data_IF_531730996786
#
_entry.id   IF_531730996786
#
_cell.length_a   1.000
_cell.length_b   1.000
_cell.length_c   1.000
_cell.angle_alpha   90.00
_cell.angle_beta   90.00
_cell.angle_gamma   90.00
#
_symmetry.space_group_name_H-M   'P 1'
#
loop_
_entity.id
_entity.type
_entity.pdbx_description
1 polymer ?
#
# COMPACT_ATOMS: atom_id res chain seq x y z
N UNK A 1 22.05 -0.62 3.92
CA UNK A 1 20.92 0.18 3.53
C UNK A 1 20.58 0.32 1.78
N UNK A 2 19.89 -0.23 1.02
CA UNK A 2 19.54 0.17 -0.12
C UNK A 2 18.85 1.57 -0.59
N UNK A 3 19.39 2.53 -1.37
CA UNK A 3 19.08 3.63 -1.82
C UNK A 3 18.49 2.89 -2.85
N UNK A 4 17.21 2.53 -2.78
CA UNK A 4 16.26 2.40 -4.09
C UNK A 4 15.85 4.05 -5.04
N UNK A 5 15.63 4.87 -4.36
CA UNK A 5 15.32 6.53 -4.83
C UNK A 5 16.24 6.96 -5.64
N UNK A 6 15.98 7.08 -7.38
CA UNK A 6 16.79 7.37 -7.83
C UNK A 6 17.46 9.07 -7.41
N UNK A 7 18.30 10.01 -6.99
CA UNK A 7 18.79 11.12 -6.86
C UNK A 7 17.99 12.49 -7.47
N UNK A 8 18.30 11.65 -8.58
CA UNK A 8 17.29 12.57 -9.83
C UNK A 8 15.62 12.98 -9.32
N UNK A 9 15.13 12.18 -8.84
CA UNK A 9 13.67 12.09 -8.64
C UNK A 9 13.59 12.88 -7.37
N UNK A 10 14.26 12.72 -6.49
CA UNK A 10 14.40 13.68 -5.68
C UNK A 10 14.37 15.38 -5.94
N UNK A 11 15.67 15.41 -6.36
CA UNK A 11 15.68 16.59 -7.09
C UNK A 11 14.19 17.28 -7.92
N UNK A 12 13.79 16.16 -8.88
CA UNK A 12 12.47 16.85 -9.29
C UNK A 12 11.25 17.35 -8.26
N UNK A 13 11.04 16.72 -7.10
CA UNK A 13 10.54 16.39 -6.05
C UNK A 13 10.68 17.75 -5.62
N UNK A 14 11.73 18.32 -5.10
CA UNK A 14 11.80 19.29 -4.94
C UNK A 14 11.97 20.00 -5.59
N UNK A 15 12.31 20.74 -6.67
CA UNK A 15 13.04 21.74 -7.47
C UNK A 15 11.76 21.93 -8.82
N UNK A 16 10.90 20.62 -9.30
CA UNK A 16 9.98 20.65 -10.24
C UNK A 16 11.09 20.51 -11.35
N UNK A 17 10.03 19.77 -12.41
CA UNK A 17 10.42 19.74 -13.99
C UNK A 17 11.24 21.15 -14.56
N UNK A 18 11.85 21.17 -15.21
CA UNK A 18 12.53 22.30 -15.91
C UNK A 18 11.17 22.99 -17.02
N UNK A 19 11.00 24.40 -17.15
CA UNK A 19 10.04 24.97 -17.94
C UNK A 19 9.98 24.41 -19.69
N UNK A 20 9.04 23.56 -20.28
CA UNK A 20 9.11 23.29 -21.62
C UNK A 20 9.21 24.37 -22.55
N UNK A 21 9.53 24.03 -23.80
CA UNK A 21 9.38 24.88 -25.04
C UNK A 21 8.23 24.27 -25.90
N UNK A 22 8.03 23.04 -25.59
CA UNK A 22 7.18 21.89 -26.51
C UNK A 22 6.15 21.66 -25.73
N UNK A 23 5.07 22.34 -25.39
CA UNK A 23 3.62 21.98 -24.62
C UNK A 23 2.98 21.06 -25.02
N UNK A 24 2.54 19.93 -24.45
CA UNK A 24 1.19 19.20 -24.82
C UNK A 24 0.33 18.91 -23.84
N UNK A 25 -0.59 18.40 -24.40
CA UNK A 25 -1.60 18.48 -24.01
C UNK A 25 -1.49 16.70 -23.29
N UNK A 26 -1.51 17.02 -21.77
CA UNK A 26 -1.54 15.61 -21.17
C UNK A 26 -2.55 14.88 -20.52
N UNK A 27 -3.10 14.10 -21.14
CA UNK A 27 -4.15 13.09 -20.35
C UNK A 27 -3.57 12.73 -18.81
N UNK A 28 -4.36 12.95 -17.65
CA UNK A 28 -4.19 11.66 -16.63
C UNK A 28 -4.83 10.66 -16.39
N UNK A 29 -4.70 9.74 -16.03
CA UNK A 29 -6.13 9.02 -16.13
C UNK A 29 -5.63 8.20 -14.37
N UNK A 30 -6.57 9.10 -13.98
CA UNK A 30 -6.76 8.66 -11.86
C UNK A 30 -6.18 9.97 -11.18
N UNK A 31 -7.13 10.18 -9.91
CA UNK A 31 -6.61 11.47 -8.91
C UNK A 31 -5.94 10.40 -7.92
N UNK A 32 -5.04 9.46 -8.24
CA UNK A 32 -4.30 8.97 -7.26
C UNK A 32 -3.33 9.58 -6.90
N UNK A 33 -2.42 9.37 -5.69
CA UNK A 33 -1.33 9.92 -5.46
C UNK A 33 -0.44 10.10 -6.59
N UNK A 34 -0.18 9.19 -7.34
CA UNK A 34 0.75 8.92 -8.62
C UNK A 34 -0.02 9.81 -9.98
N UNK A 35 -1.14 9.89 -10.09
CA UNK A 35 -1.66 11.23 -11.39
C UNK A 35 -1.58 12.37 -10.69
N UNK A 36 -1.78 12.70 -9.18
CA UNK A 36 -1.64 14.04 -8.84
C UNK A 36 0.16 14.62 -9.31
N UNK A 37 0.69 13.64 -8.08
CA UNK A 37 2.22 14.19 -8.74
C UNK A 37 2.34 14.41 -10.50
N UNK A 38 2.51 13.38 -10.85
CA UNK A 38 2.56 13.82 -12.58
C UNK A 38 1.92 14.70 -12.88
N UNK A 39 0.30 15.09 -12.78
CA UNK A 39 0.17 16.32 -13.07
C UNK A 39 0.79 17.43 -12.80
N UNK A 40 0.69 17.63 -11.41
CA UNK A 40 1.76 18.93 -10.90
C UNK A 40 2.80 19.13 -11.47
N UNK A 41 3.82 17.97 -11.31
CA UNK A 41 4.87 18.51 -12.50
C UNK A 41 5.02 18.60 -13.56
N UNK A 42 3.97 18.31 -14.68
CA UNK A 42 3.75 18.32 -16.12
C UNK A 42 3.25 19.64 -16.30
N UNK A 43 1.93 20.43 -15.05
CA UNK A 43 1.93 21.44 -15.17
C UNK A 43 2.72 22.86 -14.63
N UNK A 44 3.40 22.46 -13.97
CA UNK A 44 4.38 23.58 -13.19
C UNK A 44 5.51 23.27 -14.56
N UNK A 45 5.84 22.28 -15.25
CA UNK A 45 6.41 22.94 -16.38
C UNK A 45 6.33 23.14 -17.37
N UNK A 46 4.97 23.67 -17.81
CA UNK A 46 4.06 24.24 -18.35
C UNK A 46 3.40 23.95 -19.58
N UNK A 47 3.41 22.62 -19.29
CA UNK A 47 2.14 21.57 -20.23
C UNK A 47 0.77 21.82 -19.90
N UNK A 48 -0.13 21.39 -20.33
CA UNK A 48 -1.51 21.81 -20.00
C UNK A 48 -2.02 20.18 -19.78
N UNK A 49 -2.74 20.19 -18.97
CA UNK A 49 -2.72 18.66 -18.02
C UNK A 49 -4.56 18.92 -17.99
N UNK A 50 -4.99 17.62 -17.94
CA UNK A 50 -5.94 17.09 -17.48
C UNK A 50 -6.14 16.02 -16.80
N UNK A 51 -6.56 15.78 -15.65
CA UNK A 51 -6.75 14.67 -14.92
C UNK A 51 -8.55 14.07 -15.13
N UNK A 52 -8.52 12.62 -14.97
CA UNK A 52 -9.62 12.14 -14.99
C UNK A 52 -9.92 11.26 -13.97
N UNK A 53 -10.86 11.47 -12.98
CA UNK A 53 -11.16 11.33 -11.63
C UNK A 53 -12.66 10.10 -12.13
N UNK A 54 -12.40 8.92 -11.67
CA UNK A 54 -13.50 7.74 -11.92
C UNK A 54 -14.34 8.72 -10.43
N UNK A 55 -14.13 8.30 -9.07
CA UNK A 55 -14.74 9.03 -8.12
C UNK A 55 -14.68 10.13 -7.81
N UNK A 56 -15.49 10.88 -6.47
CA UNK A 56 -15.64 12.38 -6.10
C UNK A 56 -14.73 13.04 -5.20
N UNK A 57 -13.61 11.96 -5.25
CA UNK A 57 -12.19 12.73 -4.14
C UNK A 57 -10.51 12.24 -5.39
N UNK A 58 -10.43 12.52 -4.76
CA UNK A 58 -8.41 12.49 -4.69
C UNK A 58 -8.38 11.40 -4.11
N UNK A 59 -6.76 10.67 -4.25
CA UNK A 59 -5.84 9.88 -3.04
C UNK A 59 -6.00 8.25 -3.58
N UNK A 60 -7.36 7.87 -4.47
CA UNK A 60 -7.25 6.31 -4.67
C UNK A 60 -6.78 5.73 -3.50
N UNK A 61 -6.11 5.12 -3.05
CA UNK A 61 -5.89 4.07 -1.98
C UNK A 61 -5.26 4.46 -0.79
N UNK A 62 -4.89 5.99 -1.15
CA UNK A 62 -4.88 6.79 0.47
C UNK A 62 -6.54 7.96 0.58
N UNK A 63 -6.80 6.90 1.91
CA UNK A 63 -8.37 6.95 1.93
C UNK A 63 -8.17 6.97 3.66
N UNK A 64 -8.51 8.22 4.44
CA UNK A 64 -9.01 8.34 5.74
C UNK A 64 -10.63 8.52 5.67
N UNK A 65 -11.19 7.93 6.58
CA UNK A 65 -12.32 7.83 6.99
C UNK A 65 -12.50 8.97 8.09
N UNK A 66 -13.23 9.87 7.64
CA UNK A 66 -13.97 10.14 9.04
C UNK A 66 -15.37 9.69 9.51
N UNK A 67 -16.35 10.10 8.33
CA UNK A 67 -17.47 9.36 8.36
C UNK A 67 -17.54 8.00 8.76
N UNK A 68 -18.11 7.11 9.19
CA UNK A 68 -19.47 7.75 10.22
C UNK A 68 -19.12 8.24 11.50
N UNK A 69 -17.38 8.40 12.02
CA UNK A 69 -16.99 8.37 13.22
C UNK A 69 -17.65 9.98 13.88
N UNK A 70 -17.71 10.25 14.68
CA UNK A 70 -18.26 11.66 15.49
C UNK A 70 -16.94 12.21 15.89
N UNK A 71 -17.07 13.52 16.54
CA UNK A 71 -15.95 14.43 17.14
C UNK A 71 -14.79 14.43 16.20
N UNK A 72 -14.71 14.66 15.28
CA UNK A 72 -13.77 14.39 14.53
C UNK A 72 -12.35 13.35 14.57
N UNK A 73 -13.28 12.40 14.63
CA UNK A 73 -12.32 10.85 14.81
C UNK A 73 -12.24 10.85 13.28
N UNK A 74 -10.83 10.09 13.17
CA UNK A 74 -10.99 9.48 11.70
C UNK A 74 -10.11 8.01 11.87
N UNK A 75 -9.94 7.42 10.92
CA UNK A 75 -8.95 6.22 10.72
C UNK A 75 -9.10 5.94 9.57
N UNK A 76 -7.48 5.39 8.92
CA UNK A 76 -6.72 5.06 7.77
C UNK A 76 -7.66 3.81 7.05
N UNK A 77 -8.40 4.22 6.51
CA UNK A 77 -9.00 2.95 5.68
C UNK A 77 -7.74 2.28 4.31
N UNK A 78 -7.49 3.24 4.19
CA UNK A 78 -6.04 2.70 3.14
C UNK A 78 -3.95 2.58 3.56
N UNK A 79 -3.50 3.77 2.80
CA UNK A 79 -2.40 3.75 3.30
C UNK A 79 -2.09 4.20 4.88
N UNK A 80 -1.58 3.85 6.03
CA UNK A 80 -1.54 4.83 6.88
C UNK A 80 -0.90 4.34 7.72
N UNK A 81 0.35 4.45 6.80
CA UNK A 81 2.48 5.14 7.19
C UNK A 81 3.46 5.22 6.57
N UNK A 82 4.62 5.68 6.65
CA UNK A 82 5.19 5.76 5.50
C UNK A 82 6.13 5.82 6.21
N UNK A 83 7.52 4.72 5.82
CA UNK A 83 8.94 4.36 5.72
C UNK A 83 9.51 5.84 6.33
N UNK A 84 11.03 6.25 7.37
CA UNK A 84 11.27 7.19 7.27
C UNK A 84 12.68 7.17 5.99
N UNK A 85 12.60 5.94 5.51
CA UNK A 85 13.22 5.98 4.44
C UNK A 85 13.01 6.38 3.29
N UNK A 86 11.70 6.49 2.57
CA UNK A 86 10.64 7.27 1.95
C UNK A 86 11.03 8.14 1.54
N UNK A 87 11.89 8.71 1.21
CA UNK A 87 12.40 10.10 0.36
C UNK A 87 11.39 10.82 -0.08
N UNK A 88 11.27 10.39 -1.19
CA UNK A 88 9.94 11.07 -2.40
C UNK A 88 8.26 11.47 -1.21
N UNK A 89 8.06 10.47 -0.55
CA UNK A 89 7.12 11.26 0.06
C UNK A 89 7.05 12.10 1.35
N UNK A 90 8.16 11.98 1.97
CA UNK A 90 8.96 13.10 3.25
C UNK A 90 8.67 14.59 2.03
N UNK A 91 9.77 14.64 0.99
CA UNK A 91 10.14 15.79 0.30
C UNK A 91 8.65 16.49 -0.23
N UNK A 92 7.08 15.69 -0.34
CA UNK A 92 6.28 16.20 -0.69
C UNK A 92 5.35 16.33 0.54
N UNK A 93 5.74 15.80 1.77
CA UNK A 93 4.90 16.48 2.76
C UNK A 93 5.66 17.63 3.16
N UNK A 94 7.12 17.95 3.40
CA UNK A 94 8.00 18.95 3.43
C UNK A 94 7.34 20.40 2.56
N UNK A 95 7.41 20.01 1.41
CA UNK A 95 6.96 20.59 0.29
C UNK A 95 5.34 21.37 0.48
N UNK A 96 4.56 20.50 1.25
CA UNK A 96 3.38 20.88 1.53
C UNK A 96 3.25 21.35 3.07
N UNK A 97 4.13 21.27 3.91
CA UNK A 97 4.48 21.87 4.94
C UNK A 97 3.00 20.78 5.80
N UNK A 98 3.25 19.21 5.56
CA UNK A 98 2.22 18.53 6.31
C UNK A 98 3.30 17.97 7.63
N UNK A 99 2.58 17.88 9.04
CA UNK A 99 3.03 17.40 9.77
C UNK A 99 3.19 16.27 10.00
N UNK A 100 4.75 15.83 10.39
CA UNK A 100 4.50 14.02 10.29
C UNK A 100 5.19 13.73 12.19
N UNK A 101 4.41 12.48 12.24
CA UNK A 101 4.50 12.07 13.59
C UNK A 101 5.05 10.77 13.71
N UNK A 102 5.88 9.83 14.66
CA UNK A 102 6.06 8.40 14.82
C UNK A 102 4.86 7.42 14.07
N UNK A 103 4.87 6.94 14.26
CA UNK A 103 3.73 5.80 13.58
C UNK A 103 4.39 4.45 14.70
N UNK A 104 3.65 4.01 15.41
CA UNK A 104 4.13 2.75 16.31
C UNK A 104 3.25 1.61 15.73
N UNK A 105 4.28 0.43 15.04
CA UNK A 105 3.93 -0.43 14.33
C UNK A 105 3.66 -1.79 15.53
N UNK A 106 4.44 -1.58 16.25
CA UNK A 106 4.21 -3.04 17.25
C UNK A 106 4.30 -2.15 18.87
N UNK A 107 4.07 -2.81 19.98
CA UNK A 107 3.29 -2.86 21.23
C UNK A 107 3.42 -4.18 21.85
N UNK A 108 4.58 -4.28 22.95
CA UNK A 108 5.27 -5.33 23.76
C UNK A 108 3.96 -5.47 24.64
N UNK A 109 2.98 -4.61 24.89
CA UNK A 109 1.82 -4.86 26.10
C UNK A 109 0.82 -5.61 25.22
N UNK A 110 1.15 -5.39 23.37
CA UNK A 110 -0.24 -6.24 22.45
C UNK A 110 -0.81 -7.46 23.26
N UNK A 111 -1.78 -7.81 22.57
CA UNK A 111 -2.18 -8.78 23.03
C UNK A 111 -1.62 -9.82 21.82
N UNK A 112 -1.10 -11.27 21.88
CA UNK A 112 -1.19 -12.12 21.33
C UNK A 112 -2.20 -13.55 21.74
N UNK A 113 -3.08 -13.69 20.88
CA UNK A 113 -3.93 -14.57 21.04
C UNK A 113 -4.30 -15.64 19.75
N UNK A 114 -4.05 -16.79 19.93
CA UNK A 114 -3.78 -17.98 19.17
C UNK A 114 -3.84 -19.82 19.64
N UNK A 115 -4.77 -20.44 19.17
CA UNK A 115 -5.09 -21.40 19.50
C UNK A 115 -5.57 -21.80 20.71
N UNK A 116 -6.64 -20.89 21.31
CA UNK A 116 -6.59 -20.35 22.75
C UNK A 116 -6.37 -19.93 23.37
N UNK A 117 -4.81 -19.58 23.54
CA UNK A 117 -3.99 -19.28 23.88
C UNK A 117 -4.33 -17.10 23.96
N UNK A 118 -3.40 -16.89 25.66
CA UNK A 118 -3.69 -15.42 25.22
C UNK A 118 -2.22 -14.57 26.31
N UNK A 119 -0.87 -14.37 25.77
CA UNK A 119 0.03 -13.49 25.94
C UNK A 119 0.33 -12.50 25.68
N UNK A 120 0.92 -11.74 26.61
CA UNK A 120 1.58 -10.46 26.04
C UNK A 120 2.14 -10.33 24.89
N UNK A 121 2.48 -9.46 23.39
CA UNK A 121 3.14 -9.68 22.03
C UNK A 121 4.57 -9.91 22.31
N UNK A 122 4.89 -8.95 23.27
CA UNK A 122 6.36 -8.83 23.70
C UNK A 122 6.91 -10.35 23.84
N UNK A 123 6.75 -11.02 25.04
CA UNK A 123 6.49 -11.88 25.38
C UNK A 123 7.14 -13.76 24.23
N UNK A 124 6.09 -13.31 22.97
CA UNK A 124 6.56 -14.23 22.03
C UNK A 124 7.21 -14.13 21.51
N UNK A 125 7.39 -12.57 21.03
CA UNK A 125 8.67 -11.71 20.19
C UNK A 125 10.03 -12.58 20.70
N UNK A 126 9.92 -12.74 22.46
CA UNK A 126 11.28 -12.96 23.09
C UNK A 126 10.96 -14.68 23.04
N UNK A 127 10.44 -15.23 22.48
CA UNK A 127 10.81 -16.55 22.84
C UNK A 127 9.94 -17.07 23.91
N UNK A 128 9.08 -16.69 24.33
CA UNK A 128 8.25 -17.38 25.23
C UNK A 128 6.93 -17.79 24.32
N UNK A 129 6.97 -18.99 23.23
CA UNK A 129 6.23 -19.22 22.69
C UNK A 129 5.35 -20.77 23.08
N UNK A 130 3.79 -20.41 23.13
CA UNK A 130 3.09 -21.72 23.99
C UNK A 130 3.58 -22.82 23.33
N UNK A 131 3.28 -24.16 24.16
CA UNK A 131 4.06 -25.68 23.33
C UNK A 131 3.12 -25.84 22.49
N UNK A 132 1.72 -25.32 21.71
CA UNK A 132 1.08 -25.94 21.27
C UNK A 132 1.66 -25.72 19.48
N UNK A 133 2.28 -24.71 19.30
CA UNK A 133 3.71 -24.59 17.96
C UNK A 133 4.59 -25.79 17.93
N UNK A 134 4.03 -26.40 16.96
CA UNK A 134 5.75 -27.75 17.14
C UNK A 134 6.86 -27.30 17.03
N UNK A 135 7.35 -26.28 17.18
CA UNK A 135 8.80 -25.53 16.84
C UNK A 135 9.60 -26.42 17.59
N UNK A 136 10.60 -26.70 16.74
CA UNK A 136 11.97 -27.58 16.68
C UNK A 136 12.87 -27.18 18.29
N UNK A 137 14.01 -28.07 18.75
CA UNK A 137 14.47 -27.70 19.65
C UNK A 137 15.11 -26.09 19.38
N UNK A 138 15.82 -25.70 18.20
CA UNK A 138 16.61 -24.89 17.93
C UNK A 138 15.77 -23.32 17.92
N UNK A 139 14.24 -23.73 17.30
CA UNK A 139 13.80 -23.08 17.08
C UNK A 139 12.80 -22.08 18.70
N UNK A 140 13.12 -23.39 19.14
CA UNK A 140 12.37 -23.22 20.73
C UNK A 140 13.26 -22.60 21.89
N UNK A 141 14.66 -22.55 21.62
CA UNK A 141 15.92 -21.79 22.04
C UNK A 141 16.42 -20.30 21.81
N UNK A 142 15.64 -20.39 20.20
CA UNK A 142 15.78 -18.99 20.41
C UNK A 142 14.80 -18.02 19.70
N UNK A 143 14.52 -17.22 19.85
CA UNK A 143 14.22 -15.83 19.70
C UNK A 143 13.21 -15.52 18.22
N UNK A 144 11.86 -15.48 18.17
CA UNK A 144 11.99 -15.27 16.34
C UNK A 144 12.32 -13.73 15.93
N UNK A 145 13.02 -12.53 16.62
CA UNK A 145 13.64 -11.65 16.15
C UNK A 145 15.09 -11.97 15.59
N UNK A 146 15.52 -13.61 16.62
CA UNK A 146 17.36 -13.60 16.46
C UNK A 146 17.00 -15.02 15.13
N UNK A 147 16.20 -15.45 15.27
CA UNK A 147 16.29 -16.54 14.06
C UNK A 147 15.82 -15.67 12.14
N UNK A 148 15.00 -14.66 12.44
CA UNK A 148 14.92 -13.47 11.57
C UNK A 148 16.12 -12.86 11.16
N UNK A 149 17.12 -12.67 12.38
CA UNK A 149 18.93 -11.79 12.38
C UNK A 149 19.71 -12.79 11.27
N UNK A 150 19.28 -13.92 12.01
CA UNK A 150 20.26 -14.89 11.87
C UNK A 150 20.14 -15.31 9.88
N UNK A 151 19.03 -15.38 9.71
CA UNK A 151 18.10 -15.42 7.80
C UNK A 151 19.03 -14.29 7.02
N UNK A 152 18.90 -13.43 7.88
CA UNK A 152 18.77 -11.83 6.93
C UNK A 152 20.38 -11.10 7.11
N UNK A 153 20.78 -11.17 8.15
CA UNK A 153 22.19 -11.13 8.49
C UNK A 153 23.53 -11.03 7.21
N UNK A 154 23.38 -12.32 6.37
CA UNK A 154 24.29 -12.59 5.23
C UNK A 154 23.87 -11.21 4.22
N UNK A 155 23.16 -11.10 3.74
CA UNK A 155 22.24 -10.83 2.89
C UNK A 155 22.37 -8.69 3.20
N UNK A 156 22.32 -8.37 4.37
CA UNK A 156 22.69 -7.36 4.96
C UNK A 156 24.14 -6.91 4.57
N UNK A 157 25.05 -7.68 5.55
CA UNK A 157 26.21 -7.65 5.19
C UNK A 157 26.87 -7.64 3.60
N UNK A 158 26.42 -8.43 2.97
CA UNK A 158 26.49 -8.39 1.69
C UNK A 158 26.39 -6.95 0.69
N UNK A 159 25.42 -6.63 1.08
CA UNK A 159 24.65 -5.24 0.46
C UNK A 159 25.74 -4.23 1.30
N UNK A 160 26.18 -4.34 2.24
CA UNK A 160 26.58 -3.12 3.21
C UNK A 160 28.16 -2.95 2.28
N UNK A 161 28.53 -4.02 2.18
CA UNK A 161 30.06 -3.87 1.31
C UNK A 161 29.94 -3.71 0.33
N UNK A 162 29.19 -4.20 -0.47
CA UNK A 162 28.57 -3.83 -2.00
C UNK A 162 27.51 -3.16 -2.53
N UNK A 163 26.53 -1.91 -2.34
CA UNK A 163 25.67 -1.67 -2.94
C UNK A 163 24.84 -2.81 -4.05
N UNK A 164 25.79 -3.13 -5.04
CA UNK A 164 25.48 -3.84 -6.66
C UNK A 164 25.10 -5.02 -6.56
N UNK A 165 25.68 -6.07 -5.49
CA UNK A 165 25.11 -7.12 -5.18
C UNK A 165 23.86 -7.58 -4.84
N UNK A 166 23.16 -6.15 -4.73
CA UNK A 166 21.78 -6.47 -4.73
C UNK A 166 21.37 -6.73 -5.88
N UNK A 167 21.37 -6.44 -7.04
CA UNK A 167 21.08 -7.30 -8.36
C UNK A 167 20.79 -8.58 -8.98
N UNK A 168 22.28 -9.09 -8.39
CA UNK A 168 22.50 -10.21 -7.95
C UNK A 168 21.51 -11.14 -7.17
N UNK A 169 21.51 -10.89 -6.09
CA UNK A 169 20.82 -11.23 -4.76
C UNK A 169 19.07 -11.32 -4.94
N UNK A 170 18.85 -10.18 -5.79
CA UNK A 170 16.72 -10.00 -6.55
C UNK A 170 17.25 -11.57 -7.61
N UNK A 171 17.65 -11.40 -8.38
CA UNK A 171 18.53 -12.39 -10.04
C UNK A 171 17.99 -13.78 -8.86
N UNK A 172 18.85 -14.63 -7.69
CA UNK A 172 18.89 -15.69 -7.31
C UNK A 172 17.33 -15.72 -6.80
N UNK A 173 16.83 -14.72 -5.87
CA UNK A 173 15.62 -15.01 -5.28
C UNK A 173 14.19 -15.11 -5.40
N UNK A 174 14.31 -13.79 -6.97
CA UNK A 174 12.72 -13.90 -7.44
C UNK A 174 12.01 -15.08 -7.95
N UNK A 175 12.44 -16.24 -8.19
CA UNK A 175 12.25 -17.13 -8.77
C UNK A 175 11.35 -18.18 -7.57
N UNK A 176 11.63 -17.66 -6.27
CA UNK A 176 11.48 -18.36 -5.21
C UNK A 176 10.31 -17.70 -4.32
N UNK A 177 9.39 -18.46 -3.62
CA UNK A 177 8.10 -17.52 -2.80
C UNK A 177 9.04 -16.98 -1.66
N UNK A 178 9.19 -16.23 -0.39
CA UNK A 178 9.21 -15.96 0.83
C UNK A 178 9.52 -17.47 1.57
N UNK A 179 7.95 -18.42 1.65
CA UNK A 179 8.17 -19.61 1.95
C UNK A 179 9.30 -20.57 1.92
N UNK A 180 9.30 -20.52 0.66
CA UNK A 180 10.68 -21.51 -0.21
C UNK A 180 11.88 -20.76 0.49
N UNK A 181 12.22 -19.63 0.79
CA UNK A 181 13.26 -19.18 1.13
C UNK A 181 13.51 -19.51 2.67
N UNK A 182 12.91 -19.30 3.57
CA UNK A 182 12.92 -19.69 4.86
C UNK A 182 12.89 -21.09 5.13
N UNK A 183 11.79 -22.18 4.41
CA UNK A 183 12.47 -23.37 4.04
C UNK A 183 13.64 -23.71 3.67
N UNK A 184 14.68 -23.42 2.64
CA UNK A 184 15.70 -23.58 2.01
C UNK A 184 16.57 -23.54 3.40
N UNK A 185 16.49 -22.30 4.27
CA UNK A 185 17.44 -21.72 5.43
C UNK A 185 16.87 -22.57 6.81
N UNK A 186 16.15 -23.99 6.49
CA UNK A 186 16.19 -24.94 7.47
C UNK A 186 15.21 -24.33 8.57
N UNK A 187 14.20 -23.97 8.22
CA UNK A 187 13.20 -23.14 9.43
C UNK A 187 11.60 -24.33 9.07
N UNK A 188 11.31 -24.64 9.89
CA UNK A 188 9.88 -25.56 10.24
C UNK A 188 8.83 -24.83 9.63
N UNK A 189 8.05 -25.65 9.27
CA UNK A 189 6.43 -25.14 8.84
C UNK A 189 6.05 -24.28 10.28
N UNK A 190 6.02 -24.49 11.14
CA UNK A 190 5.55 -24.34 12.65
C UNK A 190 5.89 -22.62 13.08
N UNK A 191 7.87 -22.86 12.46
CA UNK A 191 8.30 -21.37 13.06
C UNK A 191 8.19 -19.87 11.32
N UNK A 192 7.63 -20.59 10.70
CA UNK A 192 7.12 -20.09 9.48
C UNK A 192 5.80 -19.22 9.66
N UNK A 193 4.68 -20.37 9.53
CA UNK A 193 3.50 -20.02 10.20
C UNK A 193 3.48 -19.00 11.47
N UNK A 194 4.22 -19.11 12.78
CA UNK A 194 4.33 -18.47 13.71
C UNK A 194 4.98 -17.21 13.48
N UNK A 195 5.96 -16.46 12.57
CA UNK A 195 6.77 -15.78 12.44
C UNK A 195 5.81 -14.74 11.09
N UNK A 196 5.27 -15.86 10.25
CA UNK A 196 4.11 -14.67 9.38
C UNK A 196 3.14 -14.22 9.90
N UNK A 197 2.42 -14.92 10.71
CA UNK A 197 1.44 -14.71 11.56
C UNK A 197 1.56 -13.21 12.83
N UNK A 198 2.69 -12.95 13.38
CA UNK A 198 3.04 -12.52 14.56
C UNK A 198 3.83 -11.09 13.59
N UNK A 199 4.63 -11.19 12.67
CA UNK A 199 5.12 -9.73 11.68
C UNK A 199 3.60 -9.54 10.75
N UNK A 200 2.49 -10.48 10.25
CA UNK A 200 2.14 -10.03 9.82
C UNK A 200 2.29 -10.07 8.27
N UNK A 201 2.62 -10.67 7.85
CA UNK A 201 2.59 -11.03 6.60
C UNK A 201 2.42 -12.54 6.17
N UNK A 202 1.43 -13.11 6.52
CA UNK A 202 0.98 -14.18 6.15
C UNK A 202 1.30 -14.46 4.55
N UNK A 203 0.14 -13.64 4.02
CA UNK A 203 -0.16 -13.92 2.97
C UNK A 203 1.34 -13.39 1.95
N UNK A 204 2.01 -13.03 2.31
CA UNK A 204 3.24 -12.38 1.58
C UNK A 204 4.15 -13.49 1.88
N UNK A 205 3.58 -15.13 2.11
CA UNK A 205 4.72 -15.90 2.25
C UNK A 205 4.69 -16.42 0.64
N UNK A 206 3.72 -16.26 0.13
CA UNK A 206 4.00 -16.86 -1.32
C UNK A 206 4.43 -15.38 -2.51
N UNK A 207 4.66 -14.30 -1.72
CA UNK A 207 5.01 -13.43 -2.59
C UNK A 207 6.91 -14.26 -3.03
N UNK A 208 7.57 -13.25 -4.06
CA UNK A 208 8.94 -13.64 -4.37
C UNK A 208 9.23 -12.89 -3.28
N UNK A 209 10.69 -13.79 -2.64
CA UNK A 209 11.53 -13.86 -1.78
C UNK A 209 12.19 -12.31 -1.83
N UNK A 210 12.82 -11.89 -3.02
CA UNK A 210 12.81 -10.49 -3.41
C UNK A 210 12.29 -9.51 -3.03
N UNK A 211 10.98 -9.40 -3.56
CA UNK A 211 10.35 -8.67 -3.24
C UNK A 211 10.68 -8.46 -1.87
N UNK A 212 10.30 -9.26 -1.08
CA UNK A 212 10.25 -9.01 0.52
C UNK A 212 11.47 -8.94 1.27
N UNK A 213 12.44 -9.52 0.68
CA UNK A 213 14.28 -8.99 1.25
C UNK A 213 14.14 -7.91 0.75
N UNK A 214 13.93 -7.03 -0.34
CA UNK A 214 14.11 -5.79 -0.75
C UNK A 214 13.50 -4.87 0.08
N UNK A 215 12.11 -4.74 0.70
CA UNK A 215 11.52 -4.22 1.93
C UNK A 215 12.69 -4.20 3.00
N UNK A 216 13.01 -5.02 3.50
CA UNK A 216 13.78 -5.61 4.90
C UNK A 216 15.33 -4.72 4.51
N UNK A 217 16.33 -4.62 3.55
CA UNK A 217 17.31 -4.41 2.76
C UNK A 217 16.94 -2.77 3.29
N UNK A 218 15.79 -2.20 2.97
CA UNK A 218 15.22 -0.74 2.71
C UNK A 218 14.73 -0.17 4.19
N UNK A 219 14.71 -1.02 4.99
CA UNK A 219 14.37 -0.80 6.77
C UNK A 219 13.27 -0.23 6.62
N UNK A 220 11.83 -0.72 5.50
CA UNK A 220 10.81 -0.33 5.40
C UNK A 220 9.56 -0.47 6.75
N UNK A 221 9.96 -1.52 7.75
CA UNK A 221 9.12 -1.46 8.91
C UNK A 221 9.58 -1.01 10.05
N UNK A 222 11.12 -0.70 9.90
CA UNK A 222 11.15 -0.04 11.46
C UNK A 222 10.51 1.72 11.08
N UNK A 223 11.71 2.01 12.04
CA UNK A 223 10.95 3.98 11.97
C UNK A 223 9.62 4.20 10.72
N UNK A 224 8.68 3.91 11.54
CA UNK A 224 8.06 4.73 10.42
C UNK A 224 6.69 5.91 10.89
N UNK A 225 6.63 6.95 9.88
CA UNK A 225 5.59 7.92 10.47
C UNK A 225 4.10 7.96 9.84
N UNK A 226 3.15 8.96 10.09
CA UNK A 226 2.30 9.24 9.52
C UNK A 226 2.02 10.59 9.72
N UNK A 227 0.99 10.87 8.97
CA UNK A 227 0.79 12.51 8.61
C UNK A 227 -0.64 12.71 9.49
N UNK A 228 -0.32 13.42 10.66
CA UNK A 228 -0.97 14.27 11.35
C UNK A 228 -2.02 14.87 10.41
N UNK A 229 -3.00 14.66 10.81
CA UNK A 229 -4.98 14.54 10.23
C UNK A 229 -5.34 13.94 9.74
N UNK A 230 -4.23 12.98 9.08
CA UNK A 230 -5.13 11.91 8.55
C UNK A 230 -3.64 11.58 7.06
N UNK A 231 -3.63 10.34 6.07
CA UNK A 231 -2.70 10.39 5.05
C UNK A 231 -3.41 10.62 3.55
N UNK A 232 -4.63 11.39 3.90
CA UNK A 232 -5.22 12.20 2.50
C UNK A 232 -5.23 13.38 2.67
N UNK A 233 -4.38 14.02 3.93
CA UNK A 233 -3.75 15.19 3.83
C UNK A 233 -2.59 15.66 2.53
N UNK A 234 -1.83 14.60 2.16
CA UNK A 234 -1.18 14.32 0.81
C UNK A 234 -1.53 14.38 -0.54
N UNK A 235 -3.04 13.57 -0.63
CA UNK A 235 -2.97 13.96 -2.07
C UNK A 235 -4.32 15.42 -1.80
N UNK A 236 -4.20 15.70 -1.00
CA UNK A 236 -5.74 17.00 -0.91
C UNK A 236 -4.62 17.98 -1.13
N UNK A 237 -3.52 18.31 -0.99
CA UNK A 237 -2.48 19.34 -0.47
C UNK A 237 -2.31 19.52 -2.15
N UNK A 238 -2.32 18.44 -3.37
CA UNK A 238 -2.24 19.10 -4.51
C UNK A 238 -3.42 19.86 -5.17
N UNK A 239 -4.79 19.70 -4.65
CA UNK A 239 -5.91 20.69 -5.23
C UNK A 239 -5.90 21.94 -5.52
N UNK A 240 -5.36 22.72 -4.74
CA UNK A 240 -4.93 24.46 -4.95
C UNK A 240 -4.10 24.45 -6.28
N UNK A 241 -3.71 23.83 -6.64
CA UNK A 241 -2.87 23.64 -7.69
C UNK A 241 -3.64 23.16 -9.27
N UNK A 242 -4.43 21.92 -8.95
CA UNK A 242 -4.85 20.68 -10.08
C UNK A 242 -6.05 20.85 -9.63
N UNK A 243 -7.33 21.71 -8.96
CA UNK A 243 -8.20 21.24 -8.86
C UNK A 243 -9.27 21.76 -10.24
N UNK A 244 -8.66 22.59 -10.99
CA UNK A 244 -9.36 23.29 -12.10
C UNK A 244 -9.18 22.18 -13.32
N UNK A 245 -8.33 21.57 -13.05
CA UNK A 245 -7.60 20.26 -14.01
C UNK A 245 -8.38 18.84 -14.28
N UNK A 246 -8.99 18.53 -13.13
CA UNK A 246 -9.10 17.46 -12.22
C UNK A 246 -11.11 17.56 -13.29
N UNK A 247 -11.37 16.73 -13.58
CA UNK A 247 -12.50 15.79 -14.10
C UNK A 247 -13.06 14.65 -13.04
N UNK A 248 -13.76 14.97 -12.12
CA UNK A 248 -14.69 13.80 -10.98
C UNK A 248 -15.58 13.36 -11.67
N UNK A 249 -16.14 12.23 -11.18
CA UNK A 249 -17.20 11.37 -11.59
C UNK A 249 -16.87 10.86 -13.34
N UNK A 250 -15.88 11.05 -13.59
CA UNK A 250 -15.54 10.73 -15.24
C UNK A 250 -14.76 9.27 -15.32
N UNK A 251 -15.28 8.30 -15.61
CA UNK A 251 -15.35 7.08 -15.73
C UNK A 251 -14.67 6.66 -16.94
N UNK A 252 -13.64 6.33 -16.98
CA UNK A 252 -12.79 5.52 -18.35
C UNK A 252 -13.54 4.20 -18.77
N UNK A 253 -13.95 4.42 -20.13
CA UNK A 253 -14.45 3.11 -20.26
C UNK A 253 -13.61 1.99 -21.46
N UNK A 254 -12.87 3.16 -22.49
CA UNK A 254 -12.16 1.93 -23.19
C UNK A 254 -11.04 3.71 -23.47
N UNK A 255 -9.85 2.91 -24.43
CA UNK A 255 -8.65 3.38 -24.42
C UNK A 255 -8.41 3.64 -25.90
N UNK A 256 -7.69 4.48 -26.42
CA UNK A 256 -7.63 4.26 -28.33
C UNK A 256 -6.24 5.54 -28.52
N UNK A 257 -5.82 5.22 -29.72
CA UNK A 257 -4.97 6.14 -29.76
C UNK A 257 -4.67 6.18 -31.67
N UNK A 258 -4.10 6.85 -31.76
CA UNK A 258 -3.81 7.22 -33.30
C UNK A 258 -2.37 7.78 -34.11
N UNK A 259 -2.14 8.41 -34.73
CA UNK A 259 -1.00 9.08 -35.51
C UNK A 259 -0.69 10.46 -34.61
N UNK A 260 -1.93 11.17 -34.47
CA UNK A 260 -2.21 12.66 -34.05
C UNK A 260 -2.71 12.31 -32.43
N UNK A 261 -2.66 11.13 -31.65
CA UNK A 261 -2.58 11.27 -30.39
C UNK A 261 -3.78 10.44 -29.56
N UNK A 262 -4.32 10.54 -28.60
CA UNK A 262 -4.84 9.61 -27.34
C UNK A 262 -6.21 10.29 -27.48
N UNK A 263 -7.04 8.61 -27.59
CA UNK A 263 -8.71 9.32 -27.11
C UNK A 263 -9.02 8.80 -26.22
N UNK A 264 -9.38 9.13 -25.43
CA UNK A 264 -9.89 8.59 -23.65
C UNK A 264 -11.69 8.34 -23.68
N UNK A 265 -12.11 7.50 -24.25
CA UNK A 265 -13.47 7.11 -23.58
C UNK A 265 -14.18 7.41 -22.20
N UNK A 266 -14.55 8.23 -21.76
CA UNK A 266 -15.10 8.78 -20.88
C UNK A 266 -16.83 8.30 -20.82
N UNK A 267 -17.48 8.31 -19.76
CA UNK A 267 -18.87 8.52 -19.31
C UNK A 267 -18.74 8.90 -17.81
N UNK A 268 -19.83 9.93 -17.90
CA UNK A 268 -20.39 10.43 -16.44
C UNK A 268 -21.87 11.02 -16.71
N UNK A 269 -22.52 11.90 -15.76
CA UNK A 269 -23.90 11.95 -15.34
C UNK A 269 -24.16 12.43 -16.76
N UNK A 270 -23.72 13.56 -17.56
CA UNK A 270 -23.76 13.91 -18.79
C UNK A 270 -23.39 12.52 -20.16
N UNK A 271 -23.50 11.49 -20.13
CA UNK A 271 -23.38 10.34 -20.87
C UNK A 271 -21.67 10.37 -21.57
N UNK A 272 -21.67 9.54 -22.28
CA UNK A 272 -20.53 9.30 -23.03
C UNK A 272 -19.92 10.43 -23.80
N UNK A 273 -18.46 10.32 -24.07
CA UNK A 273 -17.84 11.59 -24.53
C UNK A 273 -15.97 11.18 -24.54
N UNK A 274 -15.39 11.73 -25.69
CA UNK A 274 -14.21 11.74 -25.69
C UNK A 274 -13.00 12.12 -25.50
N UNK A 275 -12.44 12.42 -24.17
CA UNK A 275 -11.58 13.23 -24.47
C UNK A 275 -10.24 13.13 -25.07
N UNK A 276 -9.40 14.18 -25.83
CA UNK A 276 -8.37 13.99 -26.71
C UNK A 276 -6.89 14.58 -25.72
N UNK A 277 -5.51 13.86 -26.11
CA UNK A 277 -5.13 14.53 -25.70
C UNK A 277 -3.10 14.31 -26.49
N UNK A 278 -2.32 14.40 -26.61
CA UNK A 278 -1.26 14.35 -27.52
C UNK A 278 -0.51 13.29 -26.86
N UNK A 279 -0.94 12.86 -25.31
CA UNK A 279 -0.49 11.79 -24.64
C UNK A 279 -1.02 11.33 -23.60
N UNK A 280 -0.98 10.17 -22.93
CA UNK A 280 -1.45 9.65 -21.83
C UNK A 280 -1.20 9.46 -20.58
N UNK A 281 -1.01 9.74 -19.80
CA UNK A 281 -0.10 8.76 -18.23
C UNK A 281 -1.68 8.06 -18.15
N UNK A 282 -1.59 6.94 -17.71
CA UNK A 282 -2.17 5.75 -17.04
C UNK A 282 -1.77 5.65 -15.77
N UNK A 283 -2.57 5.78 -14.85
CA UNK A 283 -2.13 5.82 -13.10
C UNK A 283 -3.29 4.80 -12.70
N UNK A 284 -3.99 4.33 -13.57
CA UNK A 284 -4.89 2.70 -13.21
C UNK A 284 -4.16 1.94 -12.35
N UNK A 285 -4.68 1.50 -11.57
CA UNK A 285 -3.89 -0.18 -11.03
C UNK A 285 -4.66 -1.05 -12.55
N UNK A 286 -3.97 -2.11 -12.13
CA UNK A 286 -4.32 -3.27 -13.41
C UNK A 286 -5.26 -3.81 -13.36
N UNK A 287 -6.02 -4.58 -11.92
CA UNK A 287 -6.69 -4.41 -11.33
C UNK A 287 -8.13 -4.23 -11.97
N UNK A 288 -7.99 -2.78 -12.16
CA UNK A 288 -8.78 -1.60 -13.11
C UNK A 288 -8.40 -1.68 -14.45
N UNK A 289 -7.53 -1.35 -14.83
CA UNK A 289 -7.46 -1.85 -16.15
C UNK A 289 -7.56 -2.69 -17.24
N UNK A 290 -7.88 -4.14 -16.80
CA UNK A 290 -8.19 -5.41 -17.06
C UNK A 290 -9.41 -5.40 -17.58
N UNK A 291 -10.45 -4.52 -16.82
CA UNK A 291 -12.22 -4.11 -17.28
C UNK A 291 -11.86 -2.50 -18.61
N UNK A 292 -11.02 -2.17 -18.68
CA UNK A 292 -11.24 -1.16 -19.70
C UNK A 292 -11.19 -2.22 -21.34
N UNK A 293 -11.52 -1.12 -22.31
CA UNK A 293 -11.32 -1.67 -23.42
C UNK A 293 -10.18 -1.24 -24.17
N UNK A 294 -9.53 -1.89 -25.17
CA UNK A 294 -7.91 -1.46 -25.39
C UNK A 294 -8.22 -1.59 -26.69
N UNK A 295 -9.07 -0.41 -27.38
CA UNK A 295 -9.33 -0.45 -29.12
C UNK A 295 -7.81 -0.09 -29.99
N UNK A 296 -6.45 0.21 -29.67
CA UNK A 296 -5.37 0.39 -30.14
C UNK A 296 -4.36 -0.88 -29.67
N UNK A 297 -3.58 -0.80 -30.44
CA UNK A 297 -2.18 -2.29 -30.53
C UNK A 297 -1.50 -1.77 -29.47
N UNK A 298 -2.10 -2.18 -28.23
CA UNK A 298 -0.85 -2.65 -26.79
C UNK A 298 -0.09 -4.09 -27.06
N UNK A 299 1.20 -4.37 -26.82
CA UNK A 299 1.69 -5.30 -27.37
C UNK A 299 1.50 -6.17 -26.17
N UNK A 300 1.24 -7.76 -26.81
CA UNK A 300 1.35 -8.71 -26.00
C UNK A 300 1.90 -8.57 -24.64
N UNK A 301 3.01 -8.32 -24.75
CA UNK A 301 3.74 -8.40 -23.24
C UNK A 301 3.02 -7.76 -22.22
N UNK A 302 2.22 -6.29 -22.31
CA UNK A 302 2.10 -5.12 -21.81
C UNK A 302 0.26 -5.73 -21.67
N UNK A 303 -0.20 -6.22 -22.46
CA UNK A 303 -1.69 -7.55 -22.23
C UNK A 303 -1.55 -8.56 -20.70
N UNK A 304 -0.08 -9.17 -21.64
CA UNK A 304 0.47 -10.23 -20.43
C UNK A 304 0.51 -9.89 -19.15
N UNK A 305 1.13 -8.30 -18.97
CA UNK A 305 1.12 -7.91 -17.73
C UNK A 305 0.13 -7.32 -17.19
N UNK A 306 -0.92 -6.47 -17.78
CA UNK A 306 -2.35 -6.04 -17.27
C UNK A 306 -2.85 -7.45 -16.51
N UNK A 307 -3.04 -8.64 -17.46
CA UNK A 307 -4.21 -9.41 -17.12
C UNK A 307 -3.19 -10.12 -15.73
N UNK A 308 -1.95 -10.38 -15.46
CA UNK A 308 -1.30 -11.66 -14.93
C UNK A 308 -0.89 -10.66 -13.44
N UNK A 309 -0.36 -9.46 -13.27
CA UNK A 309 0.14 -9.13 -11.97
C UNK A 309 -0.59 -9.30 -11.11
N UNK A 310 0.17 -10.01 -9.92
CA UNK A 310 -0.77 -9.95 -8.86
C UNK A 310 -1.09 -8.98 -7.80
N UNK A 311 -2.51 -8.73 -7.74
CA UNK A 311 -3.15 -8.20 -6.92
C UNK A 311 -3.60 -8.63 -5.40
N UNK A 312 -3.15 -7.98 -4.51
CA UNK A 312 -3.66 -8.89 -3.26
C UNK A 312 -5.24 -7.86 -2.82
N UNK A 313 -5.48 -8.26 -2.22
CA UNK A 313 -6.91 -8.05 -1.36
C UNK A 313 -6.23 -7.58 0.00
N UNK A 314 -6.86 -6.71 1.01
CA UNK A 314 -7.45 -6.34 2.16
C UNK A 314 -8.43 -5.88 2.61
N UNK A 315 -8.79 -6.14 4.01
CA UNK A 315 -10.38 -5.84 4.38
C UNK A 315 -9.74 -5.46 5.75
N UNK A 316 -10.50 -3.86 6.25
CA UNK A 316 -10.61 -3.60 7.86
C UNK A 316 -11.70 -3.26 8.43
N UNK A 317 -12.23 -3.64 9.59
CA UNK A 317 -13.51 -2.97 10.53
C UNK A 317 -13.01 -2.22 11.56
N UNK A 318 -13.93 -1.01 11.51
CA UNK A 318 -13.79 -0.06 12.47
C UNK A 318 -14.19 -0.30 13.30
N UNK A 319 -14.18 0.45 14.74
CA UNK A 319 -15.52 0.86 15.69
C UNK A 319 -15.20 1.95 16.23
N UNK A 320 -16.46 2.91 16.61
CA UNK A 320 -16.21 4.00 17.18
C UNK A 320 -16.10 3.63 19.02
N UNK A 321 -15.15 3.97 19.77
CA UNK A 321 -15.37 3.80 21.29
C UNK A 321 -15.83 4.55 21.82
N UNK A 322 -16.59 4.41 23.00
CA UNK A 322 -16.95 5.14 24.38
C UNK A 322 -15.67 5.43 24.93
N UNK A 323 -15.08 4.45 25.13
CA UNK A 323 -13.68 4.85 26.09
C UNK A 323 -12.76 3.74 25.41
N UNK A 324 -11.22 4.11 25.62
CA UNK A 324 -10.07 3.75 25.29
C UNK A 324 -9.95 2.26 26.27
N UNK A 325 -10.50 1.62 26.46
CA UNK A 325 -10.56 0.36 27.33
C UNK A 325 -8.90 -0.50 27.46
N UNK A 326 -8.65 -0.56 25.94
CA UNK A 326 -6.89 -0.80 25.72
C UNK A 326 -6.19 -0.70 26.34
N UNK A 327 -6.08 1.19 26.36
CA UNK A 327 -5.22 1.71 27.08
C UNK A 327 -5.61 1.73 28.78
N UNK A 328 -6.81 2.20 29.31
CA UNK A 328 -6.76 1.84 30.47
C UNK A 328 -6.88 0.57 31.14
N UNK A 329 -7.33 -0.44 30.53
CA UNK A 329 -6.88 -1.50 31.14
C UNK A 329 -5.91 -2.76 30.98
N UNK A 330 -5.12 -2.54 29.98
CA UNK A 330 -4.08 -3.26 29.28
C UNK A 330 -2.81 -2.70 28.90
N UNK A 331 -2.93 -1.12 29.40
CA UNK A 331 -1.71 -0.21 28.71
C UNK A 331 -1.09 -0.68 27.72
N UNK A 332 -2.06 -0.50 26.67
CA UNK A 332 -1.70 -0.89 25.48
C UNK A 332 -1.42 0.49 24.64
N UNK A 333 -0.79 1.42 24.04
CA UNK A 333 -0.58 2.81 23.20
C UNK A 333 -0.16 2.96 22.13
N UNK A 334 -0.85 2.92 21.02
CA UNK A 334 -0.69 2.08 19.75
C UNK A 334 -0.19 1.03 19.76
N UNK A 335 0.47 0.73 17.94
CA UNK A 335 0.69 -0.93 17.95
C UNK A 335 -0.31 -1.50 17.47
N UNK A 336 -0.69 -3.22 17.67
CA UNK A 336 -1.21 -3.99 17.40
C UNK A 336 -1.76 -5.02 17.91
N UNK A 337 -2.63 -5.94 18.31
CA UNK A 337 -2.73 -7.05 18.35
C UNK A 337 -3.19 -7.81 17.98
N UNK A 338 -2.20 -9.30 17.93
CA UNK A 338 -2.63 -10.71 16.79
C UNK A 338 -3.18 -11.35 17.05
N UNK A 339 -3.69 -12.16 16.50
CA UNK A 339 -4.56 -13.35 16.51
C UNK A 339 -4.22 -14.26 14.90
N UNK A 340 -5.16 -15.71 15.40
CA UNK A 340 -5.17 -16.36 14.16
C UNK A 340 -6.86 -16.34 14.02
N UNK A 341 -7.23 -15.63 14.61
CA UNK A 341 -8.93 -15.37 14.22
C UNK A 341 -9.12 -14.59 12.99
N UNK A 342 -9.97 -14.54 12.79
CA UNK A 342 -10.38 -13.95 11.17
C UNK A 342 -10.24 -12.38 11.29
N UNK A 343 -10.00 -11.57 12.48
CA UNK A 343 -9.59 -10.20 12.58
C UNK A 343 -8.24 -9.88 12.40
N UNK A 344 -7.41 -11.28 12.63
CA UNK A 344 -6.17 -11.02 12.50
C UNK A 344 -5.23 -9.90 12.90
N UNK A 345 -5.31 -8.74 12.82
CA UNK A 345 -4.51 -8.15 13.66
C UNK A 345 -5.86 -6.60 14.17
N UNK A 346 -5.95 -6.30 15.47
CA UNK A 346 -6.23 -5.15 16.03
C UNK A 346 -5.41 -3.90 16.04
N UNK A 347 -5.47 -2.74 15.38
CA UNK A 347 -4.51 -1.42 15.52
C UNK A 347 -5.33 -0.84 16.25
N UNK A 348 -4.48 -0.23 17.48
CA UNK A 348 -5.06 0.91 18.18
C UNK A 348 -4.65 2.41 17.95
N UNK A 349 -5.20 3.11 18.24
CA UNK A 349 -4.99 4.63 17.89
C UNK A 349 -3.83 5.24 18.59
N UNK A 350 -2.90 5.45 17.94
CA UNK A 350 -1.71 6.35 19.13
C UNK A 350 -2.22 7.68 20.25
N UNK A 351 -3.09 7.91 18.99
CA UNK A 351 -3.93 9.57 19.09
C UNK A 351 -4.18 9.35 20.99
N UNK A 352 -4.23 10.67 21.64
CA UNK A 352 -4.79 11.00 22.12
C UNK A 352 -6.01 12.13 21.58
N UNK A 353 -7.27 11.51 21.73
CA UNK A 353 -8.46 11.71 21.30
C UNK A 353 -8.65 13.14 21.93
N UNK A 354 -9.91 13.69 21.48
CA UNK A 354 -10.59 15.14 22.44
C UNK A 354 -11.50 14.18 22.84
N UNK A 355 -11.53 13.93 24.19
CA UNK A 355 -12.09 12.98 24.90
C UNK A 355 -11.86 11.63 25.46
N UNK A 356 -12.30 10.87 25.77
CA UNK A 356 -12.52 9.11 25.89
C UNK A 356 -12.70 8.42 24.63
N UNK A 357 -13.08 9.23 23.92
CA UNK A 357 -13.51 8.72 22.36
C UNK A 357 -12.52 8.23 21.41
N UNK A 358 -12.90 7.14 21.07
CA UNK A 358 -11.34 6.69 19.77
C UNK A 358 -12.16 6.15 18.37
N UNK A 359 -11.21 5.79 17.55
CA UNK A 359 -11.70 5.05 16.52
C UNK A 359 -10.68 3.55 16.81
N UNK A 360 -10.87 2.40 17.05
CA UNK A 360 -10.40 0.91 16.64
C UNK A 360 -10.09 0.39 15.60
N UNK A 361 -8.85 0.22 14.89
CA UNK A 361 -9.39 -0.74 13.83
C UNK A 361 -9.18 -2.56 14.70
N UNK A 362 -10.49 -2.41 14.37
CA UNK A 362 -10.82 -4.25 15.00
C UNK A 362 -10.30 -5.20 14.13
N UNK A 363 -10.00 -4.87 12.94
CA UNK A 363 -9.53 -6.21 11.97
C UNK A 363 -8.69 -5.14 10.79
N UNK A 364 -7.86 -5.68 10.99
CA UNK A 364 -6.93 -5.50 9.43
C UNK A 364 -6.58 -6.86 9.04
N UNK A 365 -7.01 -7.68 7.72
CA UNK A 365 -6.15 -8.66 7.15
C UNK A 365 -6.17 -8.70 5.46
N UNK A 366 -5.36 -9.47 5.18
CA UNK A 366 -5.08 -9.55 3.41
C UNK A 366 -5.33 -10.84 2.86
N UNK A 367 -5.73 -10.87 2.08
CA UNK A 367 -5.31 -11.98 1.06
C UNK A 367 -6.95 -12.85 1.36
N UNK A 368 -6.58 -14.30 1.48
CA UNK A 368 -7.71 -14.98 1.92
C UNK A 368 -8.63 -14.53 2.47
N UNK A 369 -7.81 -14.37 4.14
CA UNK A 369 -8.43 -13.52 4.98
C UNK A 369 -9.68 -12.45 4.47
N UNK A 370 -9.08 -11.61 3.64
CA UNK A 370 -9.59 -10.12 2.73
C UNK A 370 -11.01 -10.77 2.62
N UNK A 371 -10.68 -11.97 1.49
CA UNK A 371 -11.97 -12.71 0.66
C UNK A 371 -12.62 -13.20 1.22
N UNK A 372 -12.34 -13.80 2.58
CA UNK A 372 -13.62 -14.15 3.13
C UNK A 372 -14.33 -13.49 3.91
N UNK A 373 -13.80 -12.15 4.34
CA UNK A 373 -14.53 -10.35 4.94
C UNK A 373 -15.59 -10.29 3.67
N UNK A 374 -14.60 -10.54 2.50
CA UNK A 374 -15.36 -10.05 1.19
C UNK A 374 -16.64 -10.40 1.05
N UNK A 375 -16.92 -12.32 1.41
CA UNK A 375 -18.27 -13.01 1.21
C UNK A 375 -19.40 -12.77 2.22
N UNK A 376 -18.88 -11.67 3.02
CA UNK A 376 -19.85 -11.26 3.96
C UNK A 376 -20.43 -10.06 3.95
N UNK A 377 -21.66 -9.57 4.25
CA UNK A 377 -22.74 -8.26 4.15
C UNK A 377 -21.38 -7.10 5.30
N UNK A 378 -21.97 -5.91 4.88
CA UNK A 378 -21.21 -4.67 5.79
C UNK A 378 -21.50 -4.76 7.41
N UNK A 379 -23.13 -5.19 7.60
CA UNK A 379 -23.14 -5.82 9.07
C UNK A 379 -23.06 -7.09 9.37
N UNK A 380 -22.94 -8.40 8.47
CA UNK A 380 -22.20 -9.45 8.95
C UNK A 380 -20.95 -9.48 9.41
N UNK A 381 -19.88 -8.21 8.69
CA UNK A 381 -18.72 -8.14 9.19
C UNK A 381 -18.48 -7.39 10.34
N UNK A 382 -19.26 -6.63 10.64
CA UNK A 382 -19.29 -6.05 12.22
C UNK A 382 -19.60 -6.88 12.95
N UNK A 383 -20.70 -7.90 12.81
CA UNK A 383 -21.05 -8.65 13.95
C UNK A 383 -19.61 -9.76 13.98
N UNK A 384 -19.67 -10.31 13.37
CA UNK A 384 -17.90 -11.19 13.20
C UNK A 384 -17.29 -10.66 14.24
N UNK A 385 -16.78 -9.53 13.83
CA UNK A 385 -15.41 -8.31 14.01
C UNK A 385 -15.63 -8.30 15.62
N UNK A 386 -16.89 -7.99 16.23
CA UNK A 386 -17.53 -7.85 17.59
C UNK A 386 -17.03 -9.15 17.95
N UNK A 387 -17.73 -10.34 17.94
CA UNK A 387 -17.23 -11.42 18.56
C UNK A 387 -15.64 -11.85 18.75
N UNK A 388 -14.95 -11.80 17.40
CA UNK A 388 -13.59 -11.69 17.87
C UNK A 388 -13.17 -10.90 18.98
N UNK A 389 -13.35 -9.59 18.48
CA UNK A 389 -12.68 -8.97 19.43
C UNK A 389 -12.72 -8.98 20.93
N UNK A 390 -13.70 -9.42 21.52
CA UNK A 390 -14.11 -9.98 22.86
C UNK A 390 -13.25 -11.32 23.32
N UNK A 391 -12.71 -12.13 22.04
CA UNK A 391 -11.45 -12.66 22.43
C UNK A 391 -10.83 -12.25 23.03
N UNK A 392 -9.82 -10.75 22.20
CA UNK A 392 -9.09 -10.44 22.50
C UNK A 392 -8.90 -9.34 24.31
N UNK A 393 -10.30 -8.64 24.28
CA UNK A 393 -10.51 -7.89 25.26
C UNK A 393 -12.19 -8.29 25.50
N UNK A 394 -11.94 -9.15 26.47
CA UNK A 394 -13.34 -9.97 27.43
C UNK A 394 -13.75 -8.07 27.76
N UNK A 395 -14.77 -8.19 27.68
CA UNK A 395 -16.14 -6.94 28.35
C UNK A 395 -15.63 -5.29 27.40
N UNK A 396 -15.15 -5.81 26.20
CA UNK A 396 -15.12 -4.57 25.56
C UNK A 396 -16.50 -4.09 24.98
N UNK A 397 -17.27 -4.78 24.52
CA UNK A 397 -18.36 -4.76 24.07
C UNK A 397 -19.44 -3.75 24.21
N UNK A 398 -19.35 -3.25 25.27
CA UNK A 398 -20.44 -2.70 25.96
C UNK A 398 -19.71 -0.89 25.25
N UNK A 399 -18.26 -0.65 25.00
CA UNK A 399 -17.74 0.60 25.14
C UNK A 399 -17.78 0.53 23.23
N UNK A 400 -18.37 -0.25 22.34
CA UNK A 400 -17.94 -0.12 21.08
C UNK A 400 -19.10 0.09 20.80
N UNK A 401 -19.39 1.62 19.79
CA UNK A 401 -20.38 2.10 18.95
C UNK A 401 -20.40 1.92 17.71
N UNK A 402 -20.78 3.12 16.49
CA UNK A 402 -20.78 2.46 15.23
C UNK A 402 -19.94 1.59 14.43
N UNK A 403 -20.22 1.54 13.72
CA UNK A 403 -18.84 0.40 12.95
C UNK A 403 -18.78 0.82 11.51
N UNK A 404 -18.13 0.35 10.84
CA UNK A 404 -17.35 0.31 9.45
C UNK A 404 -16.52 -0.74 8.76
N UNK A 405 -16.86 -0.85 7.91
CA UNK A 405 -16.06 -2.20 6.77
C UNK A 405 -15.83 -1.33 5.57
N UNK A 406 -14.46 -2.25 5.15
CA UNK A 406 -14.31 -1.94 3.82
C UNK A 406 -13.35 -3.13 3.54
N UNK A 407 -13.40 -3.47 2.26
CA UNK A 407 -12.98 -4.63 1.58
C UNK A 407 -11.93 -4.15 0.11
N UNK A 408 -11.47 -3.81 0.06
CA UNK A 408 -10.65 -3.08 -1.21
C UNK A 408 -10.77 -3.86 -2.87
N UNK A 409 -11.18 -4.91 -2.89
CA UNK A 409 -11.66 -5.48 -3.80
C UNK A 409 -13.13 -5.53 -4.37
N UNK A 410 -13.86 -4.68 -3.25
CA UNK A 410 -14.58 -4.48 -3.95
C UNK A 410 -14.69 -2.99 -4.28
N UNK A 411 -13.54 -2.29 -3.90
CA UNK A 411 -13.72 -0.55 -4.34
C UNK A 411 -13.55 -0.79 -6.23
N UNK A 412 -14.93 -0.24 -6.65
CA UNK A 412 -14.83 -0.45 -8.01
C UNK A 412 -13.76 0.77 -8.92
N UNK A 413 -13.10 1.26 -7.76
CA UNK A 413 -12.28 2.28 -8.20
C UNK A 413 -10.49 1.39 -8.67
N UNK A 414 -10.65 0.68 -7.44
CA UNK A 414 -9.32 -0.21 -6.86
C UNK A 414 -9.29 -1.60 -7.26
N UNK A 415 -10.00 -2.03 -7.21
CA UNK A 415 -10.35 -3.87 -7.14
C UNK A 415 -8.96 -4.59 -6.31
N UNK A 416 -8.79 -4.05 -5.52
CA UNK A 416 -7.45 -4.55 -4.83
C UNK A 416 -6.54 -3.63 -4.26
N UNK A 417 -6.38 -3.95 -2.71
CA UNK A 417 -5.19 -3.19 -2.25
C UNK A 417 -3.67 -2.55 -2.68
N UNK A 418 -3.33 -3.43 -2.99
CA UNK A 418 -1.55 -3.36 -4.00
C UNK A 418 -1.42 -4.61 -4.69
N UNK A 419 0.02 -4.36 -5.38
CA UNK A 419 0.26 -5.46 -5.95
C UNK A 419 1.63 -5.60 -5.68
N UNK A 420 1.98 -6.83 -5.80
CA UNK A 420 3.32 -7.70 -5.47
C UNK A 420 3.72 -8.67 -6.65
N UNK A 421 5.15 -8.88 -6.82
CA UNK A 421 5.56 -9.82 -7.51
C UNK A 421 5.34 -11.29 -6.70
N UNK A 422 4.50 -12.21 -7.63
CA UNK A 422 5.25 -13.34 -7.39
C UNK A 422 6.13 -13.94 -8.02
N UNK A 423 7.05 -15.63 -7.37
CA UNK A 423 7.85 -16.03 -8.22
C UNK A 423 8.14 -16.30 -9.69
N UNK A 424 9.19 -15.21 -10.42
CA UNK A 424 8.76 -15.54 -11.14
C UNK A 424 8.26 -14.24 -12.35
N UNK A 425 7.69 -13.03 -11.21
CA UNK A 425 6.51 -12.16 -12.15
C UNK A 425 7.64 -11.02 -12.41
N UNK A 426 8.84 -10.59 -11.47
CA UNK A 426 9.37 -9.48 -11.67
C UNK A 426 9.91 -9.30 -12.84
N UNK A 427 10.82 -10.86 -13.31
CA UNK A 427 11.62 -10.53 -14.57
C UNK A 427 10.48 -11.04 -15.91
N UNK A 428 9.37 -11.75 -15.54
CA UNK A 428 8.58 -11.84 -16.97
C UNK A 428 7.78 -10.88 -17.36
N UNK A 429 7.22 -9.69 -16.37
CA UNK A 429 6.55 -8.35 -16.35
C UNK A 429 6.79 -7.08 -16.17
N UNK A 430 7.82 -7.12 -15.17
CA UNK A 430 8.25 -5.65 -14.85
C UNK A 430 8.40 -5.11 -15.96
N UNK A 431 9.43 -5.40 -17.08
CA UNK A 431 9.75 -4.39 -18.36
C UNK A 431 8.65 -3.95 -18.86
N UNK A 432 8.02 -4.69 -19.14
CA UNK A 432 6.07 -4.63 -19.73
C UNK A 432 5.22 -3.63 -18.88
N UNK A 433 5.03 -3.83 -17.72
CA UNK A 433 4.22 -2.84 -16.95
C UNK A 433 5.18 -1.86 -17.28
N UNK A 434 6.18 -1.24 -17.23
CA UNK A 434 6.92 0.35 -17.11
C UNK A 434 6.63 0.68 -18.26
N UNK A 435 6.92 -0.03 -19.82
CA UNK A 435 7.29 0.53 -20.80
C UNK A 435 6.02 1.29 -21.48
N UNK A 436 6.15 2.07 -22.21
CA UNK A 436 5.18 2.71 -23.00
C UNK A 436 4.48 1.99 -23.80
N UNK A 437 3.48 2.34 -24.06
CA UNK A 437 2.46 1.78 -25.25
C UNK A 437 2.19 2.61 -26.45
N UNK A 438 3.10 3.48 -27.20
CA UNK A 438 2.78 4.17 -27.92
C UNK A 438 2.67 5.50 -27.48
N UNK A 439 1.75 5.99 -27.48
CA UNK A 439 1.52 7.49 -26.70
C UNK A 439 0.61 7.85 -25.19
N UNK A 440 1.11 6.30 -24.63
CA UNK A 440 0.22 5.87 -23.13
C UNK A 440 1.44 5.30 -22.52
N UNK A 441 1.84 6.12 -21.42
CA UNK A 441 2.90 6.12 -20.24
C UNK A 441 2.18 5.37 -18.96
N UNK A 442 3.13 4.96 -18.10
CA UNK A 442 2.07 3.83 -17.32
C UNK A 442 2.98 5.16 -15.67
N UNK A 443 2.48 4.56 -14.60
CA UNK A 443 2.98 4.98 -13.46
C UNK A 443 1.62 4.40 -12.33
N UNK A 444 1.89 4.43 -11.32
CA UNK A 444 1.03 3.74 -9.42
C UNK A 444 1.96 2.95 -9.22
N UNK A 445 2.32 2.48 -8.10
CA UNK A 445 2.91 1.43 -7.33
C UNK A 445 3.23 0.30 -8.06
N UNK A 446 2.31 -0.15 -8.85
CA UNK A 446 2.79 -1.68 -9.73
C UNK A 446 3.54 -0.86 -10.48
N UNK A 447 3.91 0.20 -11.11
CA UNK A 447 4.75 0.06 -12.17
C UNK A 447 6.08 0.69 -11.05
N UNK A 448 6.53 0.32 -10.51
CA UNK A 448 7.78 0.70 -9.84
C UNK A 448 8.20 -0.57 -9.19
N UNK A 449 9.56 -0.90 -8.67
CA UNK A 449 9.52 -2.60 -7.96
C UNK A 449 9.02 -2.17 -6.41
N UNK A 450 8.70 -0.93 -5.96
CA UNK A 450 8.56 -0.44 -4.08
C UNK A 450 6.91 -0.77 -4.42
N UNK A 451 6.52 -1.78 -4.54
CA UNK A 451 4.85 -2.28 -4.16
C UNK A 451 4.46 -1.82 -3.09
N UNK A 452 2.68 -1.56 -2.70
CA UNK A 452 2.61 -1.24 -1.86
C UNK A 452 2.81 -0.22 -0.87
N UNK A 453 3.77 0.85 -1.83
CA UNK A 453 3.90 1.88 -0.64
C UNK A 453 3.73 3.17 -1.49
N UNK A 454 3.55 4.20 -1.26
CA UNK A 454 3.52 5.71 -1.46
C UNK A 454 4.87 6.41 -2.30
N UNK A 455 5.67 5.34 -1.90
CA UNK A 455 7.05 5.83 -2.47
C UNK A 455 7.10 5.50 -3.95
N UNK A 456 6.60 4.07 -4.13
CA UNK A 456 6.40 3.28 -5.46
C UNK A 456 5.66 4.10 -6.55
N UNK A 457 4.38 4.78 -5.55
CA UNK A 457 3.24 5.46 -6.52
C UNK A 457 4.03 7.17 -6.76
N UNK A 458 4.87 7.73 -5.89
CA UNK A 458 5.51 8.72 -6.66
C UNK A 458 6.56 8.69 -7.22
N UNK A 459 7.37 8.04 -7.37
CA UNK A 459 8.73 7.44 -8.26
C UNK A 459 7.98 7.01 -9.27
N UNK A 460 7.79 6.22 -9.98
CA UNK A 460 6.89 5.81 -11.08
C UNK A 460 6.19 7.15 -11.83
N UNK A 461 5.62 7.90 -11.05
CA UNK A 461 4.50 9.50 -11.34
C UNK A 461 5.62 10.04 -12.13
N UNK A 462 6.60 10.47 -11.38
CA UNK A 462 8.29 11.10 -12.03
C UNK A 462 8.88 10.58 -12.77
N UNK A 463 8.90 9.54 -12.49
CA UNK A 463 9.42 8.89 -14.62
C UNK A 463 8.59 9.03 -15.44
N UNK A 464 7.44 8.91 -15.32
CA UNK A 464 6.84 8.78 -16.54
C UNK A 464 6.03 10.47 -16.93
N UNK A 465 6.38 11.18 -15.67
CA UNK A 465 6.26 12.49 -16.10
C UNK A 465 7.61 13.22 -16.62
N UNK A 466 9.02 12.94 -15.90
CA UNK A 466 10.16 12.94 -17.06
C UNK A 466 10.00 12.58 -18.59
N UNK A 467 9.13 11.39 -18.78
CA UNK A 467 9.32 10.66 -20.29
C UNK A 467 8.62 11.41 -20.91
N UNK A 468 7.45 11.83 -20.68
CA UNK A 468 6.49 12.83 -21.56
C UNK A 468 7.42 14.00 -21.32
N UNK A 469 7.40 14.49 -20.66
CA UNK A 469 8.25 15.91 -20.87
C UNK A 469 9.24 15.93 -21.75
N UNK A 470 10.18 14.84 -21.97
CA UNK A 470 11.46 14.86 -22.83
C UNK A 470 10.59 14.59 -24.09
N UNK A 471 9.73 13.97 -24.33
CA UNK A 471 9.50 13.29 -25.40
C UNK A 471 9.35 14.29 -26.48
N UNK A 472 9.91 13.74 -28.01
CA UNK A 472 9.77 14.33 -29.30
C UNK A 472 8.45 14.23 -29.84
N UNK A 473 7.36 15.12 -29.95
CA UNK A 473 6.38 14.36 -30.67
C UNK A 473 6.49 14.97 -32.11
#
# INVERSE_FOLDING_TARGET
>A
MIDSTPKKFVKIAEDGLSKTKSPKNVIVIGAGISGLVAASELRKAGHKVTVIEASQRVGGRIRTLREPFSHGQYSEAGAMRVPASHKLVRTYAERFSLPMRPFQSFNPNAWFCSHGHRARLGEIVSGNVPEEFPLDEKERATSLSELWDELISPYKEQVSQNPNSWEQIREELQSISLREFMQNAGWSEAAIELYGLVAGFETLLSASAAEFLGEVLQDLRANTLTIEGGMDQLPMAFLPELEDSIRYGTRVHALDQDENGVKIHVENIGGRSIIEGDVAICTLPFSILRHIEILCDFSWNKRKAVRNLHYEDAARVFFETTQRFWADQDEIHGGASITDLAIRSVYYPERKPHGQRSVLMASYCHGQDAMRWGALTPEERLIQARENITVIHPDCEKYLASGHSLVWSHDPFAAGAYAFFQPHQESELHEAIIAPEGRYFFAGEHASIQHRWIEGAIESAIRSALEVHTLDL
#
